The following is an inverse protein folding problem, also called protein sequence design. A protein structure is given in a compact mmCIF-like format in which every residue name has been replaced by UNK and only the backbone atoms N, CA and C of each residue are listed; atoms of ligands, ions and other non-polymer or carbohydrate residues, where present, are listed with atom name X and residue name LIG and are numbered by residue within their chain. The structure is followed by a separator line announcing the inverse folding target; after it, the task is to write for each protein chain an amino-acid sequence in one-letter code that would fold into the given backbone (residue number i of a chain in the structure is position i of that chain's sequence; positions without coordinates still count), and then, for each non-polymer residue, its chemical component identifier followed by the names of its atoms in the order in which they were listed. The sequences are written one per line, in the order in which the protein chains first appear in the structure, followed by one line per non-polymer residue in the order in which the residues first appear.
data_IF_770894488597
#
_entry.id   IF_770894488597
#
_cell.length_a   1.000
_cell.length_b   1.000
_cell.length_c   1.000
_cell.angle_alpha   90.00
_cell.angle_beta   90.00
_cell.angle_gamma   90.00
#
_symmetry.space_group_name_H-M   'P 1'
#
loop_
_entity.id
_entity.type
_entity.pdbx_description
1 polymer ?
#
# COMPACT_ATOMS: atom_id res chain seq x y z
N UNK A 1 -4.04 1.61 18.94
CA UNK A 1 -4.65 2.06 17.48
C UNK A 1 -5.12 1.15 16.88
N UNK A 2 -6.72 1.05 16.50
CA UNK A 2 -7.19 -0.24 15.84
C UNK A 2 -7.29 0.15 14.60
N UNK A 3 -6.75 -0.63 13.46
CA UNK A 3 -6.19 -0.68 12.24
C UNK A 3 -8.14 -1.36 11.30
N UNK A 4 -8.55 -0.13 10.43
CA UNK A 4 -9.78 0.07 10.06
C UNK A 4 -9.94 -0.35 8.64
N UNK A 5 -10.10 -1.55 7.87
CA UNK A 5 -10.38 -1.71 6.36
C UNK A 5 -11.65 -1.23 5.93
N UNK A 6 -11.71 0.08 5.16
CA UNK A 6 -12.87 0.05 4.53
C UNK A 6 -12.82 -0.08 3.03
N UNK A 7 -14.01 -0.58 2.79
CA UNK A 7 -14.46 -1.18 1.29
C UNK A 7 -15.13 0.06 0.60
N UNK A 8 -14.96 -0.39 -0.80
CA UNK A 8 -15.89 0.49 -1.99
C UNK A 8 -15.46 2.55 -1.58
N UNK A 9 -14.53 2.33 -1.23
CA UNK A 9 -14.05 4.20 -1.05
C UNK A 9 -13.48 4.35 -2.37
N UNK A 10 -14.28 6.04 -2.39
CA UNK A 10 -13.78 6.75 -3.84
C UNK A 10 -12.41 7.02 -4.24
N UNK A 11 -11.91 6.76 -2.85
CA UNK A 11 -9.82 7.39 -2.96
C UNK A 11 -9.27 6.58 -3.72
N UNK A 12 -9.69 5.07 -3.70
CA UNK A 12 -8.64 4.37 -5.02
C UNK A 12 -9.03 4.95 -5.95
N UNK A 13 -10.00 4.59 -6.38
CA UNK A 13 -10.66 4.79 -7.69
C UNK A 13 -9.96 6.45 -8.52
N UNK A 14 -9.60 7.59 -7.85
CA UNK A 14 -8.85 8.45 -7.65
C UNK A 14 -7.33 8.45 -8.40
N UNK A 15 -6.87 7.57 -7.37
CA UNK A 15 -5.23 7.12 -7.84
C UNK A 15 -5.03 5.93 -9.51
N UNK A 16 -6.31 5.53 -9.69
CA UNK A 16 -6.52 4.31 -10.26
C UNK A 16 -5.55 2.87 -9.47
N UNK A 17 -5.71 2.89 -8.42
CA UNK A 17 -5.20 1.54 -7.51
C UNK A 17 -6.30 0.58 -7.13
N UNK A 18 -5.64 -0.19 -7.21
CA UNK A 18 -6.90 -1.13 -6.01
C UNK A 18 -6.81 -1.31 -4.89
N UNK A 19 -5.63 -0.98 -4.26
CA UNK A 19 -5.48 -0.06 -2.49
C UNK A 19 -4.87 0.50 -2.27
N UNK A 20 -4.71 1.10 -0.85
CA UNK A 20 -4.50 2.70 -0.74
C UNK A 20 -4.25 2.57 0.64
N UNK A 21 -3.28 2.37 1.30
CA UNK A 21 -3.15 2.37 3.17
C UNK A 21 -2.37 3.65 3.55
N UNK A 22 -3.39 4.03 4.07
CA UNK A 22 -3.53 5.80 4.83
C UNK A 22 -3.78 5.76 6.25
N UNK A 23 -2.58 5.35 6.58
CA UNK A 23 -2.79 4.94 7.80
C UNK A 23 -3.75 6.05 9.45
N UNK A 24 -4.77 5.33 10.13
CA UNK A 24 -4.80 3.85 10.24
C UNK A 24 -5.36 2.98 9.24
N UNK A 25 -5.88 3.53 8.34
CA UNK A 25 -7.10 2.90 7.33
C UNK A 25 -6.56 2.15 6.28
N UNK A 26 -6.82 1.46 5.62
CA UNK A 26 -6.82 0.41 4.56
C UNK A 26 -8.12 0.27 3.46
N UNK A 27 -7.56 1.11 2.24
CA UNK A 27 -8.48 1.49 1.29
C UNK A 27 -8.84 0.46 0.11
N UNK A 28 -9.91 -0.68 0.04
CA UNK A 28 -10.00 -1.46 -0.96
C UNK A 28 -11.02 -1.38 -1.97
N UNK A 29 -10.74 -1.20 -3.03
CA UNK A 29 -12.04 -1.51 -4.77
C UNK A 29 -12.33 -2.90 -4.28
N UNK A 30 -13.49 -2.47 -4.11
CA UNK A 30 -14.58 -3.47 -3.93
C UNK A 30 -15.15 -4.43 -5.50
N UNK A 31 -14.38 -4.21 -6.34
CA UNK A 31 -15.53 -4.75 -7.90
C UNK A 31 -13.88 -6.02 -8.29
N UNK A 32 -13.34 -6.36 -7.55
CA UNK A 32 -12.37 -7.45 -7.67
C UNK A 32 -12.87 -8.61 -6.79
N UNK A 33 -11.84 -9.81 -7.26
CA UNK A 33 -12.50 -11.19 -6.92
C UNK A 33 -11.91 -11.29 -5.37
N UNK A 34 -12.55 -12.16 -4.71
CA UNK A 34 -12.04 -12.26 -3.28
C UNK A 34 -10.35 -12.74 -3.25
N UNK A 35 -10.12 -13.52 -4.02
CA UNK A 35 -8.75 -13.57 -3.84
C UNK A 35 -7.55 -12.84 -4.30
N UNK A 36 -8.58 -11.65 -5.32
CA UNK A 36 -7.21 -10.24 -5.36
C UNK A 36 -7.67 -9.16 -3.92
N UNK A 37 -8.36 -9.58 -3.76
CA UNK A 37 -8.81 -8.63 -2.02
C UNK A 37 -8.17 -9.31 -1.24
N UNK A 38 -7.73 -10.70 -0.90
CA UNK A 38 -6.79 -10.72 0.03
C UNK A 38 -5.36 -10.49 -0.75
N UNK A 39 -5.03 -10.55 -1.66
CA UNK A 39 -3.58 -10.21 -2.01
C UNK A 39 -3.25 -8.61 -1.18
N UNK A 40 -4.36 -8.19 -2.01
CA UNK A 40 -4.20 -6.84 -1.57
C UNK A 40 -4.16 -5.94 0.13
N UNK A 41 -4.89 -6.72 0.62
CA UNK A 41 -5.04 -6.88 1.54
C UNK A 41 -3.45 -6.76 2.71
N UNK A 42 -3.28 -8.16 2.06
CA UNK A 42 -1.65 -8.69 2.69
C UNK A 42 -0.51 -7.59 2.29
N UNK A 43 -1.30 -6.65 1.26
CA UNK A 43 -0.05 -5.74 0.21
C UNK A 43 0.03 -4.32 1.35
N UNK A 44 -1.25 -4.09 1.31
CA UNK A 44 -1.63 -2.93 1.99
C UNK A 44 -1.24 -3.03 3.82
N UNK A 45 -1.66 -4.53 3.97
CA UNK A 45 -1.00 -4.69 5.68
C UNK A 45 0.35 -4.41 6.03
N UNK A 46 1.11 -4.79 4.53
CA UNK A 46 2.86 -4.90 4.89
C UNK A 46 2.84 -2.90 4.83
N UNK A 47 2.46 -2.21 4.42
CA UNK A 47 2.31 -0.55 4.55
C UNK A 47 2.13 -0.29 6.11
N UNK A 48 1.26 -0.93 6.59
CA UNK A 48 1.02 -0.83 8.30
C UNK A 48 1.93 -0.97 8.69
N UNK A 49 2.81 -2.22 8.80
CA UNK A 49 3.91 -2.92 9.21
C UNK A 49 5.00 -1.58 9.35
N UNK A 50 5.31 -1.31 7.50
CA UNK A 50 6.63 -0.41 7.40
C UNK A 50 6.21 0.85 8.17
N UNK A 51 5.02 1.57 8.38
CA UNK A 51 4.57 2.73 8.97
C UNK A 51 4.67 2.91 9.83
N UNK A 52 4.53 1.38 11.07
CA UNK A 52 4.45 1.59 12.61
C UNK A 52 6.11 1.11 12.53
N UNK A 53 6.72 0.82 11.65
CA UNK A 53 8.40 0.49 12.24
C UNK A 53 9.24 1.68 11.69
N UNK A 54 8.75 2.69 10.91
CA UNK A 54 9.60 3.63 10.32
C UNK A 54 9.03 5.08 11.57
N UNK A 55 7.88 5.07 11.44
CA UNK A 55 7.52 6.35 11.98
C UNK A 55 6.40 6.84 11.01
N UNK A 56 5.33 7.56 11.11
CA UNK A 56 4.36 7.55 10.74
C UNK A 56 5.08 9.22 9.01
N UNK A 57 5.69 9.86 9.86
CA UNK A 57 6.43 11.06 8.79
C UNK A 57 7.48 10.62 8.53
N UNK A 58 8.31 9.69 9.41
CA UNK A 58 9.03 9.22 8.11
C UNK A 58 9.37 8.73 7.30
N UNK A 59 7.45 7.12 7.25
CA UNK A 59 7.69 7.09 6.35
C UNK A 59 7.27 7.45 4.72
N UNK A 60 5.95 8.60 5.59
CA UNK A 60 5.43 9.54 4.04
C UNK A 60 6.54 9.85 3.67
N UNK A 61 7.43 10.89 4.01
CA UNK A 61 8.50 11.83 3.59
C UNK A 61 9.40 11.16 2.77
N UNK A 62 9.82 9.65 3.01
CA UNK A 62 10.97 9.07 1.97
C UNK A 62 10.13 8.17 0.95
N UNK A 63 8.97 7.72 1.35
CA UNK A 63 8.71 7.98 -0.05
C UNK A 63 8.11 8.73 -0.89
N UNK A 64 7.87 9.81 -0.44
CA UNK A 64 7.14 11.09 -1.60
C UNK A 64 9.39 11.23 -2.27
N UNK A 65 9.93 11.39 -1.62
CA UNK A 65 11.04 11.59 -1.96
C UNK A 65 12.04 10.50 -3.16
N UNK A 66 11.50 9.38 -2.68
CA UNK A 66 11.78 8.35 -3.18
C UNK A 66 11.01 8.09 -5.12
N UNK A 67 9.64 8.94 -4.99
CA UNK A 67 9.04 8.76 -5.47
C UNK A 67 9.15 10.32 -6.64
N UNK A 68 9.74 11.09 -6.20
CA UNK A 68 10.22 12.54 -7.17
C UNK A 68 11.31 11.99 -7.69
N UNK A 69 12.66 11.23 -7.05
CA UNK A 69 13.38 10.86 -7.43
C UNK A 69 13.34 9.44 -9.00
N UNK A 70 12.42 8.94 -8.45
CA UNK A 70 12.18 7.70 -9.20
C UNK A 70 11.19 8.65 -10.69
N UNK A 71 10.31 9.19 -10.67
CA UNK A 71 10.13 10.14 -11.41
C UNK A 71 10.93 11.00 -12.22
N UNK A 72 11.60 11.45 -11.82
CA UNK A 72 12.84 12.24 -12.35
C UNK A 72 13.70 11.16 -13.29
N UNK A 73 14.55 10.02 -13.05
CA UNK A 73 15.00 8.99 -13.17
C UNK A 73 14.14 8.04 -14.20
N UNK A 74 13.28 7.83 -14.37
CA UNK A 74 12.27 6.76 -15.42
C UNK A 74 11.17 7.36 -16.23
N UNK A 75 10.80 8.88 -15.46
CA UNK A 75 9.94 9.24 -16.66
C UNK A 75 8.26 8.98 -16.79
N UNK A 76 8.58 7.94 -16.18
CA UNK A 76 7.34 7.37 -15.60
C UNK A 76 6.44 6.99 -14.71
N UNK A 77 5.56 7.29 -14.76
CA UNK A 77 5.15 7.15 -12.91
C UNK A 77 4.30 5.88 -12.71
N UNK A 78 3.89 4.96 -13.22
CA UNK A 78 3.60 3.36 -13.10
C UNK A 78 5.32 3.31 -12.60
N UNK A 79 6.12 2.93 -13.78
CA UNK A 79 7.57 2.58 -13.13
C UNK A 79 7.81 2.87 -12.35
N UNK A 80 8.01 4.24 -11.48
CA UNK A 80 8.63 4.77 -10.68
C UNK A 80 8.08 4.61 -9.18
N UNK A 81 6.72 4.25 -9.15
CA UNK A 81 5.70 3.61 -8.07
C UNK A 81 6.20 2.59 -7.99
N UNK A 82 6.07 1.90 -8.86
CA UNK A 82 6.60 0.44 -8.32
C UNK A 82 8.27 0.06 -7.92
N UNK A 83 9.14 1.15 -8.49
CA UNK A 83 10.65 1.05 -8.15
C UNK A 83 10.51 1.48 -6.68
N UNK A 84 9.41 2.24 -5.62
CA UNK A 84 9.85 2.75 -4.84
C UNK A 84 10.33 1.09 -3.45
N UNK A 85 10.97 1.55 -2.85
CA UNK A 85 11.44 0.76 -1.60
C UNK A 85 10.45 -0.14 -0.83
N UNK A 86 9.29 0.70 -0.73
CA UNK A 86 8.37 0.16 0.35
C UNK A 86 7.80 -0.94 -0.86
N UNK A 87 7.70 -0.59 -1.88
CA UNK A 87 6.20 -1.04 -2.87
C UNK A 87 6.95 -2.65 -3.61
N UNK A 88 8.26 -2.32 -3.52
CA UNK A 88 9.26 -3.40 -3.64
C UNK A 88 9.19 -4.33 -2.67
N UNK A 89 9.56 -4.01 -1.58
CA UNK A 89 8.97 -4.62 0.22
C UNK A 89 7.89 -5.57 0.31
N UNK A 90 6.66 -4.34 0.20
CA UNK A 90 5.31 -5.07 0.10
C UNK A 90 4.96 -6.06 -0.94
N UNK A 91 5.37 -6.20 -2.24
CA UNK A 91 4.81 -7.26 -2.99
C UNK A 91 6.12 -8.41 -2.79
N UNK A 92 7.71 -8.45 -2.23
CA UNK A 92 8.24 -9.30 -1.92
C UNK A 92 7.19 -10.13 -0.95
N UNK A 93 6.95 -9.46 -0.14
CA UNK A 93 6.38 -9.95 1.60
C UNK A 93 5.01 -9.93 1.27
N UNK A 94 4.58 -9.83 0.39
CA UNK A 94 3.01 -9.93 0.48
C UNK A 94 2.13 -11.75 0.65
N UNK A 95 3.08 -12.67 -0.02
CA UNK A 95 2.87 -14.33 0.35
C UNK A 95 3.46 -14.77 1.59
N UNK A 96 4.55 -13.79 2.40
CA UNK A 96 5.25 -13.97 3.36
C UNK A 96 4.46 -13.78 4.70
N UNK A 97 4.09 -13.09 4.86
CA UNK A 97 3.89 -12.26 6.05
C UNK A 97 1.99 -12.34 6.66
N UNK A 98 1.70 -13.48 7.21
CA UNK A 98 0.32 -13.57 7.81
C UNK A 98 0.00 -12.24 8.28
N UNK A 99 -1.28 -12.15 8.14
CA UNK A 99 -1.77 -11.02 8.31
C UNK A 99 -3.13 -11.42 9.46
N UNK A 100 -3.45 -10.48 10.30
CA UNK A 100 -4.18 -11.04 11.58
C UNK A 100 -5.75 -11.52 11.00
N UNK A 101 -6.15 -12.48 11.41
CA UNK A 101 -7.53 -13.32 11.36
C UNK A 101 -8.55 -12.52 10.78
N UNK A 102 -8.83 -10.90 11.64
CA UNK A 102 -10.05 -10.06 11.49
C UNK A 102 -9.52 -9.71 10.17
N UNK A 103 -8.74 -9.48 9.26
CA UNK A 103 -8.31 -9.13 8.10
C UNK A 103 -8.17 -10.08 6.73
N UNK A 104 -8.36 -11.50 7.30
CA UNK A 104 -8.61 -12.14 5.83
C UNK A 104 -9.96 -12.18 5.49
#
# INVERSE_FOLDING_TARGET
MKIKIRYNHWLPRLFKKNGITLYPYIFIRHSEPISFKKRITHHEWIHIIQIRKKGFFQFYFKWLIELLINILKYKNYNKAYKNISYEVEAYKNMFKIKIPKKLE
#
